data_IF_416623872280
#
_entry.id   IF_416623872280
#
_cell.length_a   1.000
_cell.length_b   1.000
_cell.length_c   1.000
_cell.angle_alpha   90.00
_cell.angle_beta   90.00
_cell.angle_gamma   90.00
#
_symmetry.space_group_name_H-M   'P 1'
#
loop_
_entity.id
_entity.type
_entity.pdbx_description
1 polymer ?
#
# COMPACT_ATOMS: atom_id res chain seq x y z
N UNK A 1 17.65 15.07 21.74
CA UNK A 1 16.93 14.31 21.71
C UNK A 1 15.00 14.58 21.71
N UNK A 2 14.31 15.77 22.23
CA UNK A 2 13.36 16.32 22.04
C UNK A 2 13.18 17.20 20.98
N UNK A 3 14.15 17.37 20.03
CA UNK A 3 13.72 17.81 18.73
C UNK A 3 13.45 17.05 17.56
N UNK A 4 13.91 16.11 17.89
CA UNK A 4 14.11 14.42 16.95
C UNK A 4 12.24 13.91 17.08
N UNK A 5 12.19 13.93 18.57
CA UNK A 5 10.89 13.24 18.73
C UNK A 5 9.39 13.79 19.01
N UNK A 6 9.90 15.80 19.06
CA UNK A 6 8.67 16.45 18.74
C UNK A 6 7.90 16.40 17.58
N UNK A 7 8.17 16.40 16.05
CA UNK A 7 7.79 16.25 14.91
C UNK A 7 7.49 15.04 14.67
N UNK A 8 7.73 13.67 15.23
CA UNK A 8 6.92 12.63 15.35
C UNK A 8 5.30 12.45 15.85
N UNK A 9 5.09 12.81 17.00
CA UNK A 9 3.95 13.17 17.42
C UNK A 9 2.61 13.59 16.81
N UNK A 10 3.02 14.76 16.33
CA UNK A 10 2.09 15.14 15.42
C UNK A 10 1.73 14.49 13.80
N UNK A 11 3.04 14.14 13.49
CA UNK A 11 2.89 12.83 12.13
C UNK A 11 2.38 11.68 12.40
N UNK A 12 2.00 11.55 13.76
CA UNK A 12 0.93 9.91 14.07
C UNK A 12 -0.23 10.48 14.20
N UNK A 13 -0.88 11.80 14.56
CA UNK A 13 -1.71 12.63 14.66
C UNK A 13 -2.19 12.69 13.51
N UNK A 14 -1.13 12.99 12.48
CA UNK A 14 -1.70 13.48 11.43
C UNK A 14 -2.32 12.12 10.33
N UNK A 15 -1.65 11.14 10.61
CA UNK A 15 -2.47 9.32 10.45
C UNK A 15 -3.19 9.08 11.24
N UNK A 16 -3.71 9.20 12.80
CA UNK A 16 -4.93 8.99 12.83
C UNK A 16 -6.23 9.93 12.21
N UNK A 17 -5.19 11.31 11.93
CA UNK A 17 -6.56 11.85 11.51
C UNK A 17 -7.42 11.29 10.06
N UNK A 18 -6.00 10.81 9.07
CA UNK A 18 -6.60 10.44 7.82
C UNK A 18 -7.30 9.19 7.95
N UNK A 19 -6.59 8.07 9.11
CA UNK A 19 -7.77 6.88 9.04
C UNK A 19 -9.13 6.86 9.47
N UNK A 20 -9.33 8.47 10.63
CA UNK A 20 -10.39 8.58 11.34
C UNK A 20 -11.32 9.28 10.42
N UNK A 21 -10.93 10.72 9.70
CA UNK A 21 -11.98 11.05 8.88
C UNK A 21 -13.20 10.52 8.08
N UNK A 22 -12.45 10.00 7.08
CA UNK A 22 -13.45 9.06 6.46
C UNK A 22 -14.61 8.50 7.14
N UNK A 23 -14.69 7.78 8.39
CA UNK A 23 -15.62 7.71 8.99
C UNK A 23 -16.61 8.71 9.51
N UNK A 24 -16.21 9.51 10.33
CA UNK A 24 -16.61 10.39 10.68
C UNK A 24 -17.80 11.52 9.30
N UNK A 25 -16.85 11.70 8.16
CA UNK A 25 -17.69 11.73 6.81
C UNK A 25 -18.53 11.35 6.81
N UNK A 26 -18.21 9.69 6.64
CA UNK A 26 -19.93 9.01 6.09
C UNK A 26 -20.33 8.69 6.96
N UNK A 27 -20.35 9.18 8.56
CA UNK A 27 -21.56 9.01 8.92
C UNK A 27 -22.15 10.49 9.07
N UNK A 28 -21.90 11.73 8.76
CA UNK A 28 -22.15 13.22 8.37
C UNK A 28 -23.07 13.32 6.90
N UNK A 29 -22.50 12.65 6.21
CA UNK A 29 -22.76 12.87 4.90
C UNK A 29 -23.29 11.74 4.31
N UNK A 30 -23.76 10.60 4.62
CA UNK A 30 -24.64 10.04 4.20
C UNK A 30 -24.94 9.17 5.25
N UNK A 31 -24.85 8.10 6.03
CA UNK A 31 -25.61 7.41 7.24
C UNK A 31 -24.52 6.15 7.58
N UNK A 32 -25.45 6.01 8.66
CA UNK A 32 -24.74 4.79 9.50
C UNK A 32 -24.49 3.77 9.07
N UNK A 33 -25.24 2.64 8.24
CA UNK A 33 -25.29 1.55 7.36
C UNK A 33 -24.31 1.80 6.38
N UNK A 34 -24.26 3.31 6.01
CA UNK A 34 -22.91 3.19 4.51
C UNK A 34 -21.72 3.09 5.17
N UNK A 35 -21.66 3.78 6.52
CA UNK A 35 -20.34 3.23 7.22
C UNK A 35 -19.96 1.95 7.63
N UNK A 36 -21.05 1.08 7.90
CA UNK A 36 -20.77 -0.21 8.01
C UNK A 36 -20.65 -0.75 6.91
N UNK A 37 -21.34 -0.27 5.79
CA UNK A 37 -20.07 -1.02 4.33
C UNK A 37 -19.02 -0.91 3.87
N UNK A 38 -18.73 0.76 4.33
CA UNK A 38 -17.23 1.00 4.52
C UNK A 38 -16.50 0.66 5.33
N UNK A 39 -16.81 -0.24 6.35
CA UNK A 39 -16.04 -0.72 7.65
C UNK A 39 -15.38 -2.16 7.16
N UNK A 40 -16.37 -2.82 6.45
CA UNK A 40 -16.24 -3.93 5.90
C UNK A 40 -15.42 -4.39 4.57
N UNK A 41 -15.71 -2.84 3.92
CA UNK A 41 -14.64 -2.88 2.66
C UNK A 41 -13.17 -2.75 3.20
N UNK A 42 -13.06 -2.21 4.13
CA UNK A 42 -11.86 -1.61 4.79
C UNK A 42 -11.20 -2.85 5.60
N UNK A 43 -11.83 -3.89 5.77
CA UNK A 43 -11.22 -5.29 6.32
C UNK A 43 -10.32 -5.97 5.45
N UNK A 44 -10.35 -5.85 4.08
CA UNK A 44 -9.67 -6.41 2.83
C UNK A 44 -8.55 -5.31 3.15
N UNK A 45 -8.25 -4.28 3.06
CA UNK A 45 -6.63 -3.92 2.25
C UNK A 45 -6.22 -3.94 4.01
N UNK A 46 -6.83 -3.98 5.09
CA UNK A 46 -5.88 -4.01 6.54
C UNK A 46 -5.13 -5.25 6.22
N UNK A 47 -5.69 -6.54 6.13
CA UNK A 47 -4.40 -7.89 5.65
C UNK A 47 -3.26 -7.02 4.98
N UNK A 48 -2.91 -6.45 4.00
CA UNK A 48 -2.10 -5.91 3.18
C UNK A 48 -1.52 -4.98 4.50
N UNK A 49 -1.95 -4.29 5.19
CA UNK A 49 -1.48 -2.91 6.01
C UNK A 49 -0.86 -3.85 7.11
N UNK A 50 -1.32 -4.97 7.77
CA UNK A 50 -0.87 -5.85 8.59
C UNK A 50 0.44 -6.61 8.49
N UNK A 51 0.46 -6.91 7.36
CA UNK A 51 1.00 -7.95 6.70
C UNK A 51 2.81 -6.79 6.34
N UNK A 52 2.56 -5.72 6.07
CA UNK A 52 3.20 -4.46 6.19
C UNK A 52 3.86 -4.02 7.11
N UNK A 53 3.40 -4.05 8.55
CA UNK A 53 3.65 -3.36 9.70
C UNK A 53 4.21 -4.24 10.19
N UNK A 54 4.56 -6.26 10.10
CA UNK A 54 5.69 -6.85 10.18
C UNK A 54 6.87 -6.36 9.51
N UNK A 55 6.43 -6.53 8.56
CA UNK A 55 7.49 -6.16 7.49
C UNK A 55 8.68 -4.69 7.91
N UNK A 56 7.45 -3.23 8.43
CA UNK A 56 8.07 -2.29 8.71
C UNK A 56 9.14 -2.13 10.01
N UNK A 57 8.70 -2.85 10.75
CA UNK A 57 9.10 -3.12 12.16
C UNK A 57 10.66 -3.49 11.24
N UNK A 58 11.13 -4.91 11.04
CA UNK A 58 12.55 -5.12 10.58
C UNK A 58 12.91 -4.19 9.61
N UNK A 59 12.37 -3.43 8.66
CA UNK A 59 12.79 -2.64 7.82
C UNK A 59 13.84 -1.45 8.57
N UNK A 60 12.98 -1.02 9.39
CA UNK A 60 13.22 -0.07 10.00
C UNK A 60 14.27 -0.24 10.96
N UNK A 61 14.65 -0.99 11.47
CA UNK A 61 16.30 -1.58 12.23
C UNK A 61 17.21 -1.89 10.94
N UNK A 62 16.92 -2.35 9.89
CA UNK A 62 18.02 -2.58 8.81
C UNK A 62 18.35 -1.37 8.08
N UNK A 63 17.19 -0.34 7.91
CA UNK A 63 17.73 0.86 7.47
C UNK A 63 18.77 1.36 8.71
N UNK A 64 18.54 1.81 9.48
CA UNK A 64 19.46 2.28 10.35
C UNK A 64 20.75 1.87 10.90
N UNK A 65 21.19 0.31 10.56
CA UNK A 65 22.21 -0.32 10.42
C UNK A 65 23.12 -0.14 9.24
N UNK A 66 22.13 -0.40 8.30
CA UNK A 66 23.07 -0.12 6.86
C UNK A 66 23.03 1.12 6.44
N UNK A 67 22.53 2.26 7.53
CA UNK A 67 22.83 3.53 7.15
C UNK A 67 24.36 4.08 6.55
N UNK A 68 25.26 3.42 7.36
CA UNK A 68 26.60 3.85 6.95
C UNK A 68 27.60 3.24 6.09
N UNK A 69 26.81 1.88 5.84
CA UNK A 69 27.42 1.01 4.60
C UNK A 69 27.85 1.30 2.93
N UNK A 70 28.77 0.67 3.10
CA UNK A 70 28.84 1.11 1.20
C UNK A 70 27.89 -0.09 0.86
N UNK A 71 27.58 0.87 -0.46
CA UNK A 71 26.46 -0.13 -1.34
C UNK A 71 24.69 -0.20 -1.10
N UNK A 72 24.96 0.41 0.26
CA UNK A 72 23.41 0.52 0.67
C UNK A 72 22.71 1.07 0.02
N UNK A 73 22.36 1.94 -0.90
CA UNK A 73 21.79 2.02 -2.24
C UNK A 73 21.02 0.82 -2.29
N UNK A 74 21.67 0.03 -3.17
CA UNK A 74 21.78 -1.32 -4.23
C UNK A 74 20.82 -2.15 -3.08
N UNK A 75 21.27 -2.40 -1.34
CA UNK A 75 20.20 -3.22 -1.00
C UNK A 75 18.90 -2.22 -0.81
N UNK A 76 18.71 -1.39 -0.66
CA UNK A 76 17.53 -0.56 -0.32
C UNK A 76 16.87 -0.75 -1.67
N UNK A 77 17.50 -0.21 -2.98
CA UNK A 77 16.65 -0.43 -3.93
C UNK A 77 16.13 -2.06 -4.41
N UNK A 78 16.92 -2.67 -3.80
CA UNK A 78 16.61 -4.93 -3.89
C UNK A 78 15.49 -4.85 -3.23
N UNK A 79 15.29 -4.22 -1.61
CA UNK A 79 13.87 -4.37 -0.82
C UNK A 79 12.88 -3.87 -1.53
N UNK A 80 12.61 -2.52 -2.15
CA UNK A 80 12.02 -2.08 -2.56
C UNK A 80 11.17 -2.11 -3.34
N UNK A 81 12.54 -3.33 -4.41
CA UNK A 81 11.46 -4.11 -5.88
C UNK A 81 10.76 -5.10 -5.17
N UNK A 82 11.44 -5.71 -4.53
CA UNK A 82 10.83 -7.08 -3.28
C UNK A 82 9.40 -6.84 -2.95
N UNK A 83 9.01 -5.63 -2.13
CA UNK A 83 8.10 -5.06 -2.17
C UNK A 83 6.85 -4.75 -2.59
N UNK A 84 7.47 -3.98 -4.03
CA UNK A 84 6.84 -4.09 -5.06
C UNK A 84 5.97 -5.05 -5.39
N UNK A 85 6.79 -6.02 -5.76
CA UNK A 85 6.15 -7.33 -6.33
C UNK A 85 5.15 -8.45 -5.81
N UNK A 86 5.61 -7.94 -4.09
CA UNK A 86 4.98 -8.49 -3.36
C UNK A 86 3.35 -8.05 -2.94
N UNK A 87 3.57 -6.90 -2.76
CA UNK A 87 2.21 -6.11 -2.83
C UNK A 87 1.77 -6.19 -3.94
N UNK A 88 2.02 -5.66 -5.06
CA UNK A 88 1.05 -6.02 -6.40
C UNK A 88 0.65 -6.95 -7.01
N UNK A 89 1.12 -8.24 -7.03
CA UNK A 89 0.92 -9.86 -7.32
C UNK A 89 -0.22 -9.97 -6.16
N UNK A 90 0.15 -9.96 -4.54
CA UNK A 90 -0.79 -10.20 -3.46
C UNK A 90 -2.44 -9.71 -3.70
N UNK A 91 -2.27 -8.30 -3.89
CA UNK A 91 -3.53 -7.47 -4.07
C UNK A 91 -3.94 -7.67 -5.77
N UNK A 92 -3.32 -8.13 -6.56
CA UNK A 92 -4.21 -8.72 -7.66
C UNK A 92 -4.76 -10.18 -6.95
N UNK A 93 -4.46 -10.64 -6.59
CA UNK A 93 -4.79 -12.56 -6.36
C UNK A 93 -6.08 -12.25 -5.47
N UNK A 94 -6.23 -11.15 -4.65
CA UNK A 94 -6.89 -11.08 -3.53
C UNK A 94 -8.39 -10.33 -4.53
N UNK A 95 -8.17 -9.37 -5.74
CA UNK A 95 -9.26 -9.00 -6.94
C UNK A 95 -9.85 -10.04 -7.38
N UNK A 96 -9.31 -11.48 -7.80
CA UNK A 96 -9.68 -12.45 -8.37
C UNK A 96 -11.23 -12.84 -7.53
N UNK A 97 -10.86 -12.95 -6.57
CA UNK A 97 -11.35 -13.67 -4.95
C UNK A 97 -12.65 -12.57 -4.55
N UNK A 98 -12.63 -11.41 -4.31
CA UNK A 98 -13.47 -10.07 -4.17
C UNK A 98 -14.87 -10.27 -4.25
N UNK A 99 -15.30 -10.30 -5.09
CA UNK A 99 -16.41 -10.22 -5.52
C UNK A 99 -17.34 -11.52 -5.30
N UNK A 100 -16.75 -12.97 -6.13
CA UNK A 100 -17.72 -14.23 -4.94
C UNK A 100 -16.92 -14.21 -3.94
N UNK A 101 -16.29 -13.60 -2.69
CA UNK A 101 -16.18 -13.82 -1.92
C UNK A 101 -17.46 -13.65 -1.16
N UNK A 102 -17.44 -11.67 -1.55
CA UNK A 102 -18.79 -11.04 -0.65
C UNK A 102 -19.96 -11.38 -0.90
N UNK A 103 -20.45 -11.93 -2.25
CA UNK A 103 -21.45 -12.32 -2.65
C UNK A 103 -22.18 -13.84 -1.79
N UNK A 104 -20.83 -14.60 -1.44
CA UNK A 104 -21.27 -15.74 -0.50
C UNK A 104 -21.29 -15.69 0.54
N UNK A 105 -20.20 -14.89 1.48
CA UNK A 105 -19.85 -15.15 2.44
C UNK A 105 -20.68 -13.79 3.35
N UNK A 106 -21.30 -12.99 2.39
CA UNK A 106 -21.59 -12.03 2.98
C UNK A 106 -22.91 -11.53 3.12
N UNK A 107 -24.24 -11.25 4.35
CA UNK A 107 -25.74 -11.22 4.15
C UNK A 107 -25.96 -9.91 2.90
N UNK A 108 -26.92 -9.36 2.40
CA UNK A 108 -27.53 -9.19 1.73
C UNK A 108 -27.45 -7.61 1.61
N UNK A 109 -27.58 -6.82 2.85
CA UNK A 109 -27.19 -5.63 3.79
C UNK A 109 -25.83 -5.42 2.68
N UNK A 110 -24.51 -6.03 2.45
CA UNK A 110 -23.21 -5.88 2.39
C UNK A 110 -23.09 -6.08 1.21
N UNK A 111 -23.80 -6.45 0.27
CA UNK A 111 -23.59 -7.03 -0.92
C UNK A 111 -22.59 -6.01 -1.68
N UNK A 112 -23.06 -4.56 -1.72
CA UNK A 112 -22.43 -3.53 -2.08
C UNK A 112 -20.45 -3.57 -2.23
N UNK A 113 -20.26 -3.82 -0.92
CA UNK A 113 -19.10 -3.97 -0.13
C UNK A 113 -18.19 -3.97 -1.10
N UNK A 114 -18.25 -4.96 -2.19
CA UNK A 114 -17.31 -5.13 -3.64
C UNK A 114 -16.73 -4.12 -4.09
N UNK A 115 -17.58 -3.37 -4.16
CA UNK A 115 -17.41 -1.79 -5.26
C UNK A 115 -16.26 -1.50 -4.51
N UNK A 116 -16.35 -1.04 -3.61
CA UNK A 116 -15.02 -0.15 -2.59
C UNK A 116 -13.82 -0.62 -2.69
N UNK A 117 -13.81 -2.06 -2.53
CA UNK A 117 -12.38 -3.33 -2.40
C UNK A 117 -11.31 -2.44 -3.20
N UNK A 118 -11.98 -2.59 -4.62
CA UNK A 118 -10.59 -2.35 -5.59
C UNK A 118 -9.95 -0.84 -5.09
N UNK A 119 -10.34 0.08 -4.99
CA UNK A 119 -9.73 1.29 -4.80
C UNK A 119 -8.70 1.52 -3.70
N UNK A 120 -9.51 0.88 -2.84
CA UNK A 120 -8.86 0.80 -1.05
C UNK A 120 -8.19 -0.52 -1.35
N UNK A 121 -7.92 -1.32 -1.90
CA UNK A 121 -6.32 -2.44 -2.04
C UNK A 121 -5.54 -1.49 -2.97
N UNK A 122 -5.96 -0.95 -3.92
CA UNK A 122 -4.91 0.43 -4.48
C UNK A 122 -4.21 1.30 -3.23
N UNK A 123 -4.82 1.91 -2.67
CA UNK A 123 -4.50 2.72 -1.76
C UNK A 123 -3.62 2.42 -1.12
N UNK A 124 -4.45 1.25 -0.39
CA UNK A 124 -3.61 0.39 0.82
C UNK A 124 -1.71 0.44 0.45
N UNK A 125 -1.52 -0.41 -0.65
CA UNK A 125 -0.36 -0.58 -2.10
C UNK A 125 0.46 0.90 -1.87
N UNK A 126 -0.01 1.66 -2.42
CA UNK A 126 0.71 3.56 -1.96
C UNK A 126 0.70 3.99 -0.34
N UNK A 127 0.13 3.28 0.02
CA UNK A 127 0.27 3.60 1.70
C UNK A 127 1.45 2.64 2.21
N UNK A 128 1.93 1.93 1.51
CA UNK A 128 2.87 0.63 1.94
C UNK A 128 4.22 1.55 1.56
N UNK A 129 4.21 1.65 0.09
CA UNK A 129 5.52 2.47 -0.51
C UNK A 129 5.53 3.90 -0.12
N UNK A 130 4.45 4.62 0.77
CA UNK A 130 4.77 6.02 1.28
C UNK A 130 5.73 5.51 2.40
N UNK A 131 4.98 4.44 2.64
CA UNK A 131 5.97 3.83 4.64
C UNK A 131 7.12 3.38 4.38
N UNK A 132 7.53 3.04 3.65
CA UNK A 132 8.89 2.68 2.71
C UNK A 132 9.48 3.65 2.54
N UNK A 133 9.64 4.48 2.08
CA UNK A 133 10.31 6.10 1.74
C UNK A 133 9.92 7.04 2.96
N UNK A 134 9.25 6.50 4.10
CA UNK A 134 9.10 7.42 5.11
C UNK A 134 9.61 6.70 6.61
N UNK A 135 10.52 5.61 6.36
CA UNK A 135 11.15 4.96 7.35
C UNK A 135 12.64 5.43 6.99
N UNK A 136 13.37 6.25 5.96
CA UNK A 136 14.57 7.31 5.83
C UNK A 136 14.32 8.45 6.15
N UNK A 137 13.46 9.02 6.53
CA UNK A 137 12.97 9.99 7.54
C UNK A 137 13.34 10.21 9.07
N UNK A 138 13.22 8.73 9.43
CA UNK A 138 13.65 7.87 10.86
C UNK A 138 15.32 8.14 11.18
N UNK A 139 15.51 7.24 10.00
CA UNK A 139 16.89 7.00 9.79
C UNK A 139 17.79 7.67 9.67
N UNK A 140 17.45 8.86 8.75
CA UNK A 140 18.42 10.01 8.41
C UNK A 140 18.22 11.20 9.27
N UNK A 141 17.04 10.73 10.52
CA UNK A 141 17.09 11.85 11.56
C UNK A 141 16.41 13.35 10.93
N UNK A 142 15.38 12.97 10.05
CA UNK A 142 15.02 13.92 9.04
C UNK A 142 13.41 14.11 9.38
N UNK A 143 13.23 14.27 10.83
CA UNK A 143 11.72 13.36 11.11
C UNK A 143 10.59 15.08 10.47
N UNK A 144 11.02 16.02 10.54
CA UNK A 144 10.07 17.56 10.10
C UNK A 144 9.62 16.67 8.77
N UNK A 145 10.85 16.18 7.95
CA UNK A 145 10.04 15.64 6.67
C UNK A 145 8.99 14.87 6.33
N UNK A 146 8.81 13.76 7.63
CA UNK A 146 7.64 12.90 7.52
C UNK A 146 6.32 13.74 7.96
N UNK A 147 6.52 14.45 8.75
CA UNK A 147 5.40 15.30 9.71
C UNK A 147 5.30 16.21 7.87
N UNK A 148 5.69 17.24 7.50
CA UNK A 148 5.39 17.29 6.48
C UNK A 148 4.79 17.10 4.98
N UNK A 149 5.04 15.77 5.11
CA UNK A 149 4.72 15.30 3.81
C UNK A 149 3.76 14.48 4.29
N UNK A 150 2.93 14.42 5.72
CA UNK A 150 1.70 13.20 6.37
C UNK A 150 1.00 14.34 6.19
N UNK A 151 1.07 16.08 6.63
CA UNK A 151 0.48 16.72 6.46
C UNK A 151 -0.51 17.34 5.75
N UNK A 152 0.27 17.34 4.38
CA UNK A 152 0.10 17.75 2.69
C UNK A 152 -0.86 15.83 2.61
N UNK A 153 -1.12 15.19 2.70
CA UNK A 153 -1.58 14.05 2.40
C UNK A 153 -3.07 13.79 3.31
N UNK A 154 -2.82 14.53 4.72
CA UNK A 154 -3.97 14.93 5.51
C UNK A 154 -4.92 15.74 4.60
N UNK A 155 -4.57 16.99 4.56
CA UNK A 155 -4.86 18.32 3.26
C UNK A 155 -5.64 17.37 2.47
N UNK A 156 -4.89 17.23 1.97
CA UNK A 156 -5.79 16.37 0.60
C UNK A 156 -6.31 15.41 0.40
N UNK A 157 -6.30 14.33 1.49
CA UNK A 157 -7.44 13.58 1.90
C UNK A 157 -8.80 14.31 2.61
N UNK A 158 -8.63 15.40 3.32
CA UNK A 158 -9.57 16.20 3.69
C UNK A 158 -10.51 17.19 2.69
N UNK A 159 -9.72 17.54 1.83
CA UNK A 159 -10.15 18.26 0.84
C UNK A 159 -11.19 17.42 -0.45
N UNK A 160 -10.60 16.13 -0.53
CA UNK A 160 -11.28 15.08 -1.51
C UNK A 160 -12.38 14.38 -1.17
N UNK A 161 -12.09 14.21 0.12
CA UNK A 161 -13.44 13.55 0.66
C UNK A 161 -14.57 14.39 1.00
N UNK A 162 -14.53 15.91 1.43
CA UNK A 162 -15.07 16.68 1.15
C UNK A 162 -15.72 17.11 0.00
N UNK A 163 -15.36 17.19 -0.87
CA UNK A 163 -16.09 17.38 -2.39
C UNK A 163 -16.26 15.98 -2.72
N UNK A 164 -15.77 14.95 -2.91
CA UNK A 164 -16.20 13.25 -3.82
C UNK A 164 -17.56 12.65 -3.08
N UNK A 165 -17.58 12.99 -1.61
CA UNK A 165 -18.61 12.37 -1.33
C UNK A 165 -19.85 12.70 -1.55
N UNK A 166 -19.72 14.01 -1.64
CA UNK A 166 -20.93 15.00 -2.12
C UNK A 166 -21.59 14.23 -3.66
N UNK A 167 -20.91 13.77 -4.32
CA UNK A 167 -21.27 13.46 -5.94
C UNK A 167 -21.31 11.80 -6.07
N UNK A 168 -20.44 11.66 -5.30
CA UNK A 168 -19.88 9.71 -5.48
C UNK A 168 -20.16 8.75 -4.72
N UNK A 169 -20.66 9.82 -3.48
CA UNK A 169 -20.89 8.88 -2.29
C UNK A 169 -19.46 8.08 -1.57
N UNK A 170 -19.78 6.73 -0.71
CA UNK A 170 -18.68 5.93 -0.63
C UNK A 170 -17.55 5.45 -1.68
N UNK A 171 -17.75 5.70 -2.87
CA UNK A 171 -16.22 5.48 -3.91
C UNK A 171 -16.07 6.42 -4.32
N UNK A 172 -16.49 7.92 -3.62
CA UNK A 172 -15.65 9.36 -3.19
C UNK A 172 -14.54 9.45 -2.47
N UNK A 173 -14.78 8.74 -1.31
CA UNK A 173 -13.94 8.33 -0.28
C UNK A 173 -13.14 7.69 -0.44
N UNK A 174 -13.21 5.97 -1.12
CA UNK A 174 -12.50 5.21 -1.27
C UNK A 174 -11.19 5.65 -2.80
N UNK A 175 -11.90 6.51 -3.86
CA UNK A 175 -11.14 7.77 -4.16
C UNK A 175 -9.97 8.63 -3.81
N UNK A 176 -10.75 9.33 -2.91
CA UNK A 176 -9.91 10.37 -2.16
C UNK A 176 -8.90 9.37 -1.48
N UNK A 177 -8.97 8.60 -0.59
CA UNK A 177 -7.97 7.31 0.24
C UNK A 177 -6.81 7.07 -1.32
N UNK A 178 -7.32 7.07 -2.09
CA UNK A 178 -6.46 6.41 -3.55
C UNK A 178 -5.51 7.82 -4.03
N UNK A 179 -6.08 8.75 -3.91
CA UNK A 179 -5.33 9.87 -4.55
C UNK A 179 -4.31 10.37 -3.43
N UNK A 180 -4.89 10.76 -2.24
CA UNK A 180 -4.23 11.18 -1.47
C UNK A 180 -3.37 10.44 -0.56
N UNK A 181 -2.44 9.12 -0.88
CA UNK A 181 -1.83 8.26 -0.36
C UNK A 181 -1.21 8.14 -1.76
N UNK A 182 -1.39 8.25 -2.60
CA UNK A 182 -0.94 8.22 -4.15
C UNK A 182 0.13 9.73 -3.95
N UNK A 183 -0.47 10.72 -3.58
CA UNK A 183 0.27 11.96 -3.21
C UNK A 183 1.39 12.07 -2.53
N UNK A 184 0.76 11.30 -1.36
CA UNK A 184 1.74 11.12 -0.32
C UNK A 184 3.59 10.36 -0.74
N UNK A 185 2.64 9.20 -1.57
CA UNK A 185 4.20 8.54 -1.73
C UNK A 185 4.86 9.40 -3.22
N UNK A 186 4.45 10.09 -3.92
CA UNK A 186 4.98 10.80 -4.88
C UNK A 186 5.52 11.81 -4.33
N UNK A 187 5.09 12.56 -3.71
CA UNK A 187 5.96 14.04 -2.67
C UNK A 187 6.99 13.45 -1.80
N UNK A 188 6.99 11.64 -1.16
CA UNK A 188 8.17 11.10 -0.51
C UNK A 188 9.22 10.58 -0.84
N UNK A 189 9.34 10.49 -2.98
CA UNK A 189 9.86 9.74 -3.64
C UNK A 189 10.77 11.49 -3.94
N UNK A 190 10.12 12.48 -4.29
CA UNK A 190 10.70 14.07 -4.55
C UNK A 190 11.90 14.07 -3.46
N UNK A 191 11.12 14.19 -2.06
CA UNK A 191 11.64 15.05 -1.18
C UNK A 191 13.07 13.86 -0.64
N UNK A 192 12.69 12.55 -0.42
CA UNK A 192 13.96 12.11 0.14
C UNK A 192 15.29 11.85 -0.65
N UNK A 193 14.64 12.17 -2.29
CA UNK A 193 15.62 12.44 -2.92
C UNK A 193 16.65 13.63 -2.68
N UNK A 194 16.82 14.09 -1.64
CA UNK A 194 17.58 15.18 -1.23
C UNK A 194 18.53 15.05 -0.03
N UNK A 195 18.34 13.32 0.35
CA UNK A 195 19.45 12.96 1.21
C UNK A 195 19.93 11.42 0.74
N UNK A 196 18.86 10.51 -0.31
CA UNK A 196 19.15 9.56 -0.56
C UNK A 196 18.72 9.28 -2.30
N UNK A 197 19.37 8.37 -2.84
CA UNK A 197 19.08 8.53 -4.40
C UNK A 197 18.71 7.01 -4.72
N UNK A 198 17.69 6.59 -4.69
CA UNK A 198 16.99 5.09 -4.77
C UNK A 198 15.85 5.57 -6.18
N UNK A 199 16.25 4.61 -6.85
CA UNK A 199 15.60 4.50 -8.10
C UNK A 199 14.43 3.95 -7.95
N UNK A 200 13.08 4.98 -8.10
CA UNK A 200 11.98 4.99 -7.65
C UNK A 200 10.59 3.81 -8.38
N UNK A 201 11.54 3.37 -9.87
CA UNK A 201 11.24 2.17 -10.81
C UNK A 201 9.48 2.41 -11.04
N UNK A 202 9.40 4.13 -11.27
CA UNK A 202 8.14 4.20 -11.62
C UNK A 202 7.57 4.02 -12.79
N UNK A 203 8.18 3.14 -14.03
CA UNK A 203 7.61 2.36 -14.59
C UNK A 203 7.31 1.33 -14.38
N UNK A 204 7.63 0.49 -13.58
CA UNK A 204 7.18 -0.84 -12.92
C UNK A 204 5.78 -0.57 -11.60
N UNK A 205 6.02 0.70 -11.29
CA UNK A 205 5.14 0.87 -10.68
C UNK A 205 3.47 1.35 -11.68
N UNK A 206 3.89 2.18 -12.32
CA UNK A 206 2.75 2.44 -13.24
C UNK A 206 1.87 1.43 -13.90
N UNK A 207 2.73 0.07 -14.60
CA UNK A 207 2.35 -0.54 -15.31
C UNK A 207 1.93 -1.50 -13.94
N UNK A 208 2.15 -2.00 -13.00
CA UNK A 208 1.39 -2.81 -11.84
C UNK A 208 0.26 -1.88 -11.42
N UNK A 209 0.38 -0.77 -11.62
CA UNK A 209 -1.22 -0.20 -11.11
C UNK A 209 -2.02 0.04 -12.37
N UNK A 210 -1.47 0.17 -13.12
CA UNK A 210 -2.16 -0.15 -14.32
C UNK A 210 -3.23 -0.91 -14.99
N UNK A 211 -2.79 -2.40 -14.75
CA UNK A 211 -2.99 -3.77 -14.61
C UNK A 211 -4.56 -3.87 -13.41
N UNK A 212 -4.13 -3.89 -12.06
CA UNK A 212 -4.68 -3.56 -11.06
C UNK A 212 -6.44 -2.66 -11.39
N UNK A 213 -5.81 -1.53 -12.04
CA UNK A 213 -7.10 -0.70 -12.38
C UNK A 213 -7.52 -1.03 -13.72
N UNK A 214 -7.49 -2.10 -14.41
CA UNK A 214 -8.19 -2.84 -15.40
C UNK A 214 -9.03 -3.70 -14.52
N UNK A 215 -8.20 -4.37 -13.82
CA UNK A 215 -8.65 -5.40 -12.76
C UNK A 215 -10.32 -4.49 -12.47
N UNK A 216 -10.16 -3.55 -11.81
CA UNK A 216 -10.90 -2.92 -11.31
C UNK A 216 -12.12 -2.69 -12.14
N UNK A 217 -11.96 -2.20 -13.69
CA UNK A 217 -13.04 -2.37 -14.51
C UNK A 217 -13.48 -3.60 -14.74
N UNK A 218 -12.85 -4.37 -15.02
CA UNK A 218 -13.52 -5.60 -15.06
C UNK A 218 -14.56 -6.12 -14.07
N UNK A 219 -13.86 -6.04 -12.87
CA UNK A 219 -14.89 -6.07 -12.20
C UNK A 219 -16.00 -5.57 -11.41
N UNK A 220 -16.06 -4.22 -12.20
CA UNK A 220 -17.07 -3.62 -12.16
C UNK A 220 -18.25 -3.39 -13.32
N UNK A 221 -17.63 -3.76 -14.48
CA UNK A 221 -18.19 -4.07 -15.79
C UNK A 221 -18.67 -5.38 -16.24
N UNK A 222 -17.83 -6.17 -15.73
CA UNK A 222 -18.13 -7.52 -17.00
C UNK A 222 -18.69 -8.61 -15.33
N UNK A 223 -19.56 -9.49 -15.57
CA UNK A 223 -19.99 -10.96 -14.73
C UNK A 223 -19.47 -12.24 -15.63
N UNK A 224 -19.55 -12.97 -14.77
CA UNK A 224 -19.63 -14.44 -14.84
C UNK A 224 -18.08 -15.34 -15.34
N UNK A 225 -18.11 -16.28 -15.58
CA UNK A 225 -16.91 -16.26 -16.17
C UNK A 225 -15.60 -16.34 -17.09
N UNK A 226 -16.40 -15.67 -18.09
CA UNK A 226 -15.25 -14.62 -18.94
C UNK A 226 -14.50 -13.59 -17.93
N UNK A 227 -15.39 -12.85 -16.79
CA UNK A 227 -14.73 -12.00 -16.08
C UNK A 227 -13.31 -13.03 -15.17
N UNK A 228 -13.65 -13.78 -14.70
CA UNK A 228 -12.76 -14.54 -13.94
C UNK A 228 -11.71 -14.69 -14.38
N UNK A 229 -11.85 -15.48 -15.65
CA UNK A 229 -10.80 -15.60 -16.75
C UNK A 229 -10.08 -14.54 -17.32
N UNK A 230 -10.42 -13.38 -17.27
CA UNK A 230 -9.42 -12.32 -17.60
C UNK A 230 -9.17 -11.96 -16.51
N UNK A 231 -9.31 -11.79 -15.56
CA UNK A 231 -8.65 -11.71 -14.26
C UNK A 231 -7.66 -12.28 -13.76
N UNK A 232 -7.59 -13.78 -14.23
CA UNK A 232 -6.80 -14.65 -13.89
C UNK A 232 -6.06 -14.49 -14.80
N UNK A 233 -5.88 -14.10 -16.32
CA UNK A 233 -5.04 -13.48 -17.27
C UNK A 233 -4.22 -12.19 -16.71
N UNK A 234 -4.53 -11.46 -15.76
CA UNK A 234 -4.58 -10.27 -16.11
C UNK A 234 -2.90 -10.12 -14.55
N UNK A 235 -3.73 -11.24 -13.60
CA UNK A 235 -3.06 -12.05 -12.41
C UNK A 235 -1.19 -12.25 -13.01
N UNK A 236 -1.59 -13.68 -13.87
CA UNK A 236 -0.50 -14.63 -14.77
C UNK A 236 0.36 -12.96 -15.39
N UNK A 237 -0.22 -11.98 -15.81
CA UNK A 237 0.66 -10.93 -16.84
C UNK A 237 1.39 -9.90 -16.10
N UNK A 238 1.05 -9.93 -14.39
CA UNK A 238 1.91 -8.85 -13.96
C UNK A 238 2.52 -10.19 -13.09
N UNK A 239 2.53 -11.44 -12.75
CA UNK A 239 3.24 -12.15 -12.23
C UNK A 239 4.50 -12.52 -13.12
N UNK A 240 4.27 -12.41 -14.13
CA UNK A 240 5.31 -12.50 -15.74
C UNK A 240 6.14 -11.21 -15.66
N UNK A 241 5.59 -9.96 -15.62
CA UNK A 241 6.29 -8.28 -15.65
C UNK A 241 7.15 -8.82 -14.18
N UNK A 242 6.68 -8.99 -12.98
CA UNK A 242 7.28 -9.14 -12.01
C UNK A 242 8.17 -10.44 -11.64
N UNK A 243 8.81 -11.31 -12.39
CA UNK A 243 9.30 -12.69 -12.80
C UNK A 243 10.93 -12.68 -12.70
N UNK A 244 11.01 -11.49 -12.86
CA UNK A 244 12.66 -11.48 -12.31
C UNK A 244 13.55 -10.99 -11.37
N UNK A 245 12.21 -10.35 -10.36
CA UNK A 245 12.33 -10.48 -9.14
C UNK A 245 11.77 -11.19 -8.18
N UNK A 246 10.96 -11.97 -8.65
CA UNK A 246 10.96 -12.92 -8.09
C UNK A 246 11.62 -14.33 -7.97
N UNK A 247 12.55 -14.39 -9.62
CA UNK A 247 13.91 -15.39 -9.28
C UNK A 247 14.79 -14.91 -8.38
N UNK A 248 15.30 -13.43 -8.35
CA UNK A 248 16.20 -13.23 -7.18
C UNK A 248 16.00 -12.94 -5.93
N UNK A 249 14.39 -13.45 -5.60
CA UNK A 249 14.03 -13.47 -4.09
C UNK A 249 14.10 -15.05 -3.90
N UNK A 250 13.94 -15.54 -4.58
CA UNK A 250 14.05 -17.43 -4.49
C UNK A 250 15.59 -17.47 -4.05
N UNK A 251 16.25 -17.04 -5.37
CA UNK A 251 17.69 -17.39 -5.06
C UNK A 251 18.50 -16.87 -3.76
N UNK A 252 18.26 -15.24 -3.08
CA UNK A 252 18.05 -15.34 -1.92
C UNK A 252 18.04 -15.73 -0.40
N UNK A 253 16.41 -16.43 -0.65
CA UNK A 253 15.99 -17.63 0.09
C UNK A 253 16.94 -18.31 0.32
N UNK A 254 16.78 -19.00 -0.70
CA UNK A 254 17.67 -20.56 -0.92
C UNK A 254 18.86 -20.32 -0.19
N UNK A 255 19.74 -19.11 -0.70
CA UNK A 255 21.43 -19.09 0.37
C UNK A 255 21.18 -18.78 1.97
N UNK A 256 19.88 -18.57 2.07
CA UNK A 256 19.73 -18.13 3.79
C UNK A 256 19.87 -19.45 4.13
N UNK A 257 18.18 -20.08 3.81
CA UNK A 257 18.19 -21.56 4.27
C UNK A 257 19.51 -22.48 3.94
N UNK A 258 20.44 -22.63 2.68
CA UNK A 258 21.30 -23.20 3.12
C UNK A 258 22.84 -22.62 4.00
N UNK A 259 22.95 -21.44 4.27
CA UNK A 259 24.12 -21.15 5.13
C UNK A 259 22.91 -21.91 6.36
N UNK A 260 21.64 -21.64 6.68
CA UNK A 260 21.06 -21.76 8.16
C UNK A 260 21.12 -23.61 8.30
N UNK A 261 21.52 -24.38 7.24
CA UNK A 261 21.56 -26.11 7.27
C UNK A 261 23.00 -26.82 7.44
N UNK A 262 23.84 -25.85 6.62
CA UNK A 262 25.53 -25.96 6.36
C UNK A 262 26.15 -25.42 7.06
N UNK A 263 25.88 -23.85 7.45
CA UNK A 263 26.57 -23.86 8.73
C UNK A 263 26.22 -24.29 10.16
N UNK A 264 25.82 -25.31 9.99
CA UNK A 264 25.13 -26.01 11.72
C UNK A 264 25.90 -27.10 11.72
N UNK A 265 26.73 -27.55 10.27
CA UNK A 265 27.28 -28.82 10.49
C UNK A 265 29.30 -28.67 10.60
N UNK A 266 29.40 -27.32 11.01
CA UNK A 266 31.44 -26.83 10.92
C UNK A 266 31.51 -26.46 11.99
N UNK A 267 30.70 -26.92 12.76
CA UNK A 267 31.38 -26.87 14.25
C UNK A 267 31.36 -27.88 15.28
#
# INVERSE_FOLDING_TARGET
>A
MLMYSLPLVPNAMMWWVINSSDKYMILYFLSPEANGVFAIASKIPLVINVAYSIFLMAWQISVVEERNQEGKENFYHMIYLCMISGLFIFASFIMIFIKPAILTFLSDGYNETWKYIPLLLISAIFTCLAGYYGSFYVAFKKTGGALKTSMVCAMVSICLNLFLIRYIGLLGVAMSNLISFLTLYVYRIIDTKRFLIIKPESVLVLCNTAILITQTFIIYFLDGYVAFLILIFLFVLMTFINRSLLVKIVAILKEIVQKKYYGKNSV
#
